data_IF_587795659994
#
_entry.id   IF_587795659994
#
_cell.length_a   1.000
_cell.length_b   1.000
_cell.length_c   1.000
_cell.angle_alpha   90.00
_cell.angle_beta   90.00
_cell.angle_gamma   90.00
#
_symmetry.space_group_name_H-M   'P 1'
#
loop_
_entity.id
_entity.type
_entity.pdbx_description
1 polymer ?
#
# COMPACT_ATOMS: atom_id res chain seq x y z
N UNK A 1 -0.78 -18.90 -21.24
CA UNK A 1 -1.52 -19.28 -20.32
C UNK A 1 -1.20 -17.69 -19.55
N UNK A 2 -2.19 -16.72 -20.06
CA UNK A 2 -2.11 -15.27 -19.12
C UNK A 2 -3.14 -15.41 -17.94
N UNK A 3 -1.97 -15.84 -16.48
CA UNK A 3 -2.48 -15.74 -15.72
C UNK A 3 -3.45 -14.52 -14.76
N UNK A 4 -5.28 -14.53 -15.01
CA UNK A 4 -5.81 -13.66 -14.38
C UNK A 4 -5.40 -13.32 -13.31
N UNK A 5 -5.19 -11.87 -13.84
CA UNK A 5 -4.15 -11.13 -12.52
C UNK A 5 -4.97 -9.61 -12.19
N UNK A 6 -6.27 -10.65 -11.73
CA UNK A 6 -7.17 -9.68 -10.98
C UNK A 6 -6.44 -9.09 -9.22
N UNK A 7 -5.49 -10.13 -8.90
CA UNK A 7 -4.60 -9.83 -8.24
C UNK A 7 -3.42 -9.95 -8.12
N UNK A 8 -2.94 -8.27 -7.87
CA UNK A 8 -1.31 -8.02 -8.23
C UNK A 8 -0.21 -9.50 -7.79
N UNK A 9 0.71 -8.93 -8.71
CA UNK A 9 2.12 -10.04 -8.35
C UNK A 9 2.53 -10.90 -7.11
N UNK A 10 1.44 -10.26 -5.87
CA UNK A 10 2.18 -10.86 -4.43
C UNK A 10 1.14 -11.68 -3.74
N UNK A 11 0.29 -12.33 -4.53
CA UNK A 11 -0.56 -13.52 -4.06
C UNK A 11 -0.15 -14.54 -5.17
N UNK A 12 0.26 -16.33 -4.34
CA UNK A 12 -0.09 -17.36 -4.95
C UNK A 12 -0.93 -18.19 -4.81
N UNK A 13 -1.48 -18.27 -5.98
CA UNK A 13 -2.71 -19.28 -6.20
C UNK A 13 -2.10 -20.93 -6.07
N UNK A 14 -2.88 -22.01 -4.67
CA UNK A 14 -2.66 -22.72 -4.65
C UNK A 14 -3.70 -23.55 -4.69
N UNK A 15 -4.47 -24.32 -5.61
CA UNK A 15 -6.18 -24.89 -5.93
C UNK A 15 -6.82 -23.43 -6.09
N UNK A 16 -8.19 -23.41 -5.72
CA UNK A 16 -8.66 -22.36 -5.65
C UNK A 16 -8.60 -21.21 -4.40
N UNK A 17 -7.48 -21.66 -3.75
CA UNK A 17 -7.22 -20.68 -2.47
C UNK A 17 -6.29 -20.11 -2.77
N UNK A 18 -6.39 -18.20 -2.42
CA UNK A 18 -5.15 -17.05 -2.84
C UNK A 18 -4.69 -17.67 -1.24
N UNK A 19 -2.87 -16.95 -1.34
CA UNK A 19 -2.38 -16.78 -0.20
C UNK A 19 -1.64 -15.56 -0.42
N UNK A 20 -1.24 -14.99 0.40
CA UNK A 20 -0.23 -13.85 0.42
C UNK A 20 1.07 -14.17 0.50
N UNK A 21 1.82 -14.17 -0.49
CA UNK A 21 3.42 -14.61 -0.18
C UNK A 21 4.21 -13.87 0.78
N UNK A 22 3.62 -12.49 1.01
CA UNK A 22 3.82 -11.62 1.69
C UNK A 22 5.31 -10.58 0.90
N UNK A 23 4.94 -9.42 0.86
CA UNK A 23 5.90 -8.88 0.67
C UNK A 23 7.08 -8.66 1.81
N UNK A 24 8.45 -8.67 0.74
CA UNK A 24 9.51 -8.20 1.43
C UNK A 24 9.78 -6.61 2.17
N UNK A 25 9.73 -6.88 3.12
CA UNK A 25 10.16 -5.56 3.81
C UNK A 25 11.43 -4.86 3.48
N UNK A 26 11.21 -3.68 3.21
CA UNK A 26 12.17 -2.96 2.88
C UNK A 26 11.98 -1.62 3.40
N UNK A 27 13.18 -1.32 3.55
CA UNK A 27 13.23 0.50 3.96
C UNK A 27 14.58 1.29 3.19
N UNK A 28 14.09 2.25 3.04
CA UNK A 28 14.82 3.14 2.07
C UNK A 28 14.42 4.07 1.84
N UNK A 29 15.12 5.51 1.35
CA UNK A 29 14.69 6.47 0.93
C UNK A 29 13.01 7.04 0.30
N UNK A 30 13.22 6.16 -0.77
CA UNK A 30 12.25 6.45 -1.34
C UNK A 30 10.80 4.98 -0.96
N UNK A 31 11.08 4.64 -0.70
CA UNK A 31 10.39 3.20 -0.50
C UNK A 31 10.55 2.72 1.23
N UNK A 32 9.22 3.24 1.97
CA UNK A 32 8.76 1.93 3.31
C UNK A 32 7.81 1.05 3.08
N UNK A 33 8.38 -0.30 3.00
CA UNK A 33 7.64 -1.81 2.68
C UNK A 33 7.52 -2.68 3.74
N UNK A 34 6.23 -2.64 4.04
CA UNK A 34 6.06 -3.84 5.21
C UNK A 34 4.99 -5.05 4.74
N UNK A 35 5.24 -6.00 4.95
CA UNK A 35 4.27 -6.95 5.11
C UNK A 35 3.05 -7.06 3.76
N UNK A 36 2.38 -6.13 4.34
CA UNK A 36 1.01 -5.67 3.93
C UNK A 36 0.46 -4.30 3.32
N UNK A 37 1.33 -3.49 3.57
CA UNK A 37 1.15 -2.03 2.90
C UNK A 37 2.17 -1.38 2.71
N UNK A 38 2.93 -0.29 1.78
CA UNK A 38 3.95 0.33 1.77
C UNK A 38 3.66 1.66 1.71
N UNK A 39 4.42 2.87 1.66
CA UNK A 39 4.68 3.89 1.72
C UNK A 39 5.42 4.26 0.81
N UNK A 40 5.62 4.95 -0.80
CA UNK A 40 6.47 5.29 -1.63
C UNK A 40 6.65 6.49 -2.34
N UNK A 41 7.77 7.17 -2.34
CA UNK A 41 7.78 8.76 -2.80
C UNK A 41 8.37 8.30 -5.10
N UNK A 42 7.29 8.63 -5.40
CA UNK A 42 7.91 8.32 -7.01
C UNK A 42 8.72 9.71 -7.74
N UNK A 43 9.06 9.15 -9.26
CA UNK A 43 9.93 10.28 -9.47
C UNK A 43 9.66 11.70 -9.47
N UNK A 44 7.75 11.84 -9.39
CA UNK A 44 7.65 13.45 -9.56
C UNK A 44 7.65 14.07 -8.60
N UNK A 45 8.09 12.89 -7.02
CA UNK A 45 7.96 13.98 -5.64
C UNK A 45 6.82 13.16 -4.81
N UNK A 46 5.69 12.75 -5.98
CA UNK A 46 4.46 12.22 -5.04
C UNK A 46 4.61 11.43 -3.74
N UNK A 47 4.18 11.75 -3.07
CA UNK A 47 4.01 9.96 -1.62
C UNK A 47 2.74 9.56 -2.12
N UNK A 48 2.42 8.07 -2.08
CA UNK A 48 1.50 7.73 -1.64
C UNK A 48 1.55 5.93 -0.80
N UNK A 49 0.36 5.96 -0.07
CA UNK A 49 0.34 5.11 0.49
C UNK A 49 -0.44 4.09 -0.01
N UNK A 50 0.24 2.52 -0.05
CA UNK A 50 -0.70 1.81 -0.64
C UNK A 50 -0.93 0.51 0.50
N UNK A 51 -1.95 -0.21 0.61
CA UNK A 51 -2.74 -1.18 1.64
C UNK A 51 -3.33 -2.15 0.85
N UNK A 52 -2.80 -3.55 1.12
CA UNK A 52 -3.88 -4.31 0.56
C UNK A 52 -5.28 -4.38 1.48
N UNK A 53 -6.60 -4.20 0.49
CA UNK A 53 -7.74 -4.39 1.06
C UNK A 53 -8.37 -5.99 1.30
N UNK A 54 -8.21 -6.97 1.92
CA UNK A 54 -8.66 -8.07 2.23
C UNK A 54 -10.27 -8.60 2.03
N UNK A 55 -10.89 -7.64 2.66
CA UNK A 55 -12.18 -7.51 2.62
C UNK A 55 -12.97 -7.81 1.38
N UNK A 56 -12.52 -7.71 -0.04
CA UNK A 56 -13.36 -8.16 -1.14
C UNK A 56 -12.32 -8.63 -2.34
N UNK A 57 -11.87 -9.87 -1.60
CA UNK A 57 -10.49 -9.81 -3.38
C UNK A 57 -9.50 -9.32 -3.67
N UNK A 58 -8.93 -9.45 -2.89
CA UNK A 58 -7.12 -8.59 -3.07
C UNK A 58 -7.13 -7.45 -4.11
N UNK A 59 -8.00 -6.67 -3.74
CA UNK A 59 -7.67 -5.39 -4.35
C UNK A 59 -6.56 -4.21 -3.33
N UNK A 60 -5.74 -3.97 -3.88
CA UNK A 60 -4.98 -2.68 -3.23
C UNK A 60 -5.57 -1.46 -3.11
N UNK A 61 -5.56 -0.54 -2.10
CA UNK A 61 -6.14 0.92 -2.23
C UNK A 61 -4.98 1.53 -1.69
N UNK A 62 -5.07 2.77 -2.97
CA UNK A 62 -3.97 3.38 -3.05
C UNK A 62 -4.42 5.25 -2.45
N UNK A 63 -3.66 5.67 -1.30
CA UNK A 63 -3.90 6.99 -0.86
C UNK A 63 -2.71 8.06 -1.42
N UNK A 64 -2.85 9.29 -1.88
CA UNK A 64 -1.84 9.98 -1.95
C UNK A 64 -1.48 10.88 0.06
N UNK A 65 -0.56 10.92 -0.01
CA UNK A 65 0.79 11.19 1.06
C UNK A 65 1.27 12.87 1.20
N UNK A 66 0.95 13.79 1.93
CA UNK A 66 2.03 14.80 1.71
C UNK A 66 3.52 14.18 2.33
N UNK A 67 4.41 15.13 1.66
CA UNK A 67 5.77 14.61 1.87
C UNK A 67 6.26 14.46 3.47
N UNK A 68 5.68 15.77 4.05
CA UNK A 68 5.50 15.76 5.78
C UNK A 68 4.97 14.21 6.37
N UNK A 69 3.91 13.47 5.65
CA UNK A 69 3.82 12.34 6.14
C UNK A 69 4.42 11.25 5.95
N UNK A 70 4.81 11.19 4.73
CA UNK A 70 6.45 10.25 4.68
C UNK A 70 7.31 10.37 5.36
N UNK A 71 7.87 11.22 5.61
CA UNK A 71 8.78 11.26 6.57
C UNK A 71 8.77 11.30 7.97
N UNK A 72 7.45 11.53 8.43
CA UNK A 72 6.71 10.70 9.67
C UNK A 72 6.63 9.39 9.61
N UNK A 73 6.46 8.64 8.70
CA UNK A 73 6.28 7.11 8.58
C UNK A 73 8.02 6.88 8.65
N UNK A 74 8.96 7.18 8.08
CA UNK A 74 10.40 6.89 8.00
C UNK A 74 11.09 7.47 9.88
N UNK A 75 10.64 7.90 9.86
CA UNK A 75 10.68 8.28 11.48
C UNK A 75 10.04 7.50 12.76
N UNK A 76 8.97 7.14 12.15
CA UNK A 76 8.54 5.76 13.17
C UNK A 76 7.41 6.51 13.92
N UNK A 77 7.12 8.09 13.35
CA UNK A 77 6.22 8.57 14.15
C UNK A 77 4.89 8.60 13.95
N UNK A 78 4.56 8.23 12.60
CA UNK A 78 2.96 7.84 12.03
C UNK A 78 3.20 5.91 11.39
N UNK A 79 2.60 5.57 12.24
CA UNK A 79 2.28 4.27 12.25
C UNK A 79 1.54 3.61 11.33
N UNK A 80 1.06 2.42 10.57
CA UNK A 80 -0.15 1.93 9.96
C UNK A 80 -1.29 2.15 10.45
N UNK A 81 -1.44 1.53 11.95
CA UNK A 81 -2.99 2.15 12.40
C UNK A 81 -3.64 4.05 12.40
N UNK A 82 -1.89 4.42 12.42
CA UNK A 82 -3.01 5.98 12.09
C UNK A 82 -2.91 6.77 10.51
N UNK A 83 -2.56 6.23 9.53
CA UNK A 83 -2.37 5.87 8.37
C UNK A 83 -3.89 5.66 7.98
N UNK A 84 -4.77 4.25 8.39
CA UNK A 84 -5.07 3.94 8.00
C UNK A 84 -6.72 4.82 8.87
N UNK A 85 -6.30 5.34 10.20
CA UNK A 85 -6.84 6.46 10.94
C UNK A 85 -7.43 7.74 9.41
N UNK A 86 -6.01 8.44 9.03
CA UNK A 86 -6.45 9.35 8.56
C UNK A 86 -6.83 9.15 7.33
N UNK A 87 -6.68 7.97 6.84
CA UNK A 87 -7.67 7.58 5.62
C UNK A 87 -9.14 7.42 5.25
N UNK A 88 -9.28 6.87 6.42
CA UNK A 88 -10.58 6.45 6.70
C UNK A 88 -11.67 7.57 7.05
N UNK A 89 -10.91 8.44 8.37
CA UNK A 89 -11.95 9.17 8.80
C UNK A 89 -11.54 10.69 7.92
N UNK A 90 -11.27 11.36 7.27
CA UNK A 90 -10.59 12.49 6.34
C UNK A 90 -11.77 12.46 5.21
N UNK A 91 -12.75 13.33 5.04
CA UNK A 91 -13.68 13.11 4.29
C UNK A 91 -13.00 13.62 2.62
N UNK A 92 -12.27 14.05 3.01
CA UNK A 92 -11.31 15.28 1.82
C UNK A 92 -9.84 13.92 1.34
N UNK A 93 -9.29 13.14 1.96
CA UNK A 93 -8.81 11.92 1.40
C UNK A 93 -9.83 10.50 0.69
N UNK A 94 -9.60 11.07 -1.32
CA UNK A 94 -10.07 10.52 -1.82
C UNK A 94 -9.32 9.04 -2.22
N UNK A 95 -9.16 7.69 -2.36
CA UNK A 95 -8.36 6.55 -3.00
C UNK A 95 -8.02 6.86 -4.67
N UNK A 96 -6.65 7.31 -4.89
CA UNK A 96 -6.32 7.71 -6.59
C UNK A 96 -5.99 6.55 -6.86
N UNK A 97 -6.53 6.29 -8.39
CA UNK A 97 -5.88 5.28 -9.21
C UNK A 97 -4.65 5.28 -9.73
N UNK A 98 -3.97 5.23 -9.66
CA UNK A 98 -2.24 5.27 -10.44
C UNK A 98 -2.48 4.41 -11.53
N UNK A 99 -2.32 4.61 -12.96
CA UNK A 99 -2.93 3.78 -14.06
C UNK A 99 -1.27 3.58 -14.34
#
# INVERSE_FOLDING_TARGET
MIEDSRFGPYVKKTGNKYYPIGRSVIHSENLWREKNWEARRDSDGRCYFEQMNGAHGGGVIIYELTEQEFERIKQGELSYDGLVTLTDHDPDRNPVKIT
#
